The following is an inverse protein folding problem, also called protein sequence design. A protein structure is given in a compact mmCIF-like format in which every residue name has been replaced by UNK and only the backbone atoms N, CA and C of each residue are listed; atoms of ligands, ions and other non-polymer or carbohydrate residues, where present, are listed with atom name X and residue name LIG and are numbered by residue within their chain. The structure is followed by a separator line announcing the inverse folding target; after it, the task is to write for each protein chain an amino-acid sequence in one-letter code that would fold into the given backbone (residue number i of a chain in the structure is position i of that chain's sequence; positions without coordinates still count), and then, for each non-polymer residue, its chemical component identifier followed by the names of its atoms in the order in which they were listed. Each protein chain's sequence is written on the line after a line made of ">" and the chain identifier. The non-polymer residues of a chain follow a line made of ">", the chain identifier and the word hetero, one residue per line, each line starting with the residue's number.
data_IF_905745855299
#
_entry.id   IF_905745855299
#
_cell.length_a   1.000
_cell.length_b   1.000
_cell.length_c   1.000
_cell.angle_alpha   90.00
_cell.angle_beta   90.00
_cell.angle_gamma   90.00
#
_symmetry.space_group_name_H-M   'P 1'
#
loop_
_entity.id
_entity.type
_entity.pdbx_description
1 polymer ?
#
# COMPACT_ATOMS: atom_id res chain seq x y z
N UNK A 1 -62.56 38.70 8.82
CA UNK A 1 -63.56 37.39 8.86
C UNK A 1 -63.35 36.69 7.98
N UNK A 2 -62.39 35.79 8.90
CA UNK A 2 -63.37 34.12 9.41
C UNK A 2 -63.59 32.96 8.78
N UNK A 3 -63.04 32.35 9.29
CA UNK A 3 -63.39 30.64 9.02
C UNK A 3 -61.98 30.02 7.56
N UNK A 4 -61.13 30.14 7.65
CA UNK A 4 -61.03 28.43 7.20
C UNK A 4 -59.35 28.11 7.69
N UNK A 5 -59.82 28.04 9.28
CA UNK A 5 -58.86 26.90 10.20
C UNK A 5 -59.07 25.26 10.59
N UNK A 6 -59.69 24.59 9.82
CA UNK A 6 -59.90 23.30 9.88
C UNK A 6 -59.42 22.32 9.01
N UNK A 7 -58.13 22.61 8.35
CA UNK A 7 -58.24 21.42 7.27
C UNK A 7 -56.73 20.64 7.91
N UNK A 8 -56.42 20.37 8.84
CA UNK A 8 -55.08 19.73 9.64
C UNK A 8 -55.04 19.00 10.41
N UNK A 9 -56.19 18.25 10.62
CA UNK A 9 -56.39 17.41 11.87
C UNK A 9 -57.52 16.50 11.26
N UNK A 10 -56.92 15.71 10.02
CA UNK A 10 -57.42 14.41 10.15
C UNK A 10 -56.99 13.44 9.10
N UNK A 11 -56.17 13.05 9.38
CA UNK A 11 -54.84 11.85 8.81
C UNK A 11 -53.98 11.59 9.75
N UNK A 12 -54.36 11.40 11.05
CA UNK A 12 -53.79 10.61 12.13
C UNK A 12 -54.39 9.22 12.46
N UNK A 13 -53.98 7.82 12.21
CA UNK A 13 -54.68 6.73 12.66
C UNK A 13 -55.63 6.09 11.93
N UNK A 14 -55.84 4.84 11.18
CA UNK A 14 -55.55 3.46 11.57
C UNK A 14 -55.49 3.03 10.66
N UNK A 15 -54.34 2.19 10.00
CA UNK A 15 -54.98 0.75 9.21
C UNK A 15 -53.26 0.06 10.14
N UNK A 16 -53.44 -0.34 11.00
CA UNK A 16 -53.88 -1.80 11.11
C UNK A 16 -52.14 -2.51 10.87
N UNK A 17 -51.16 -2.45 12.06
CA UNK A 17 -50.38 -3.75 12.20
C UNK A 17 -50.56 -4.84 10.53
N UNK A 18 -49.86 -5.03 10.00
CA UNK A 18 -49.12 -5.85 10.07
C UNK A 18 -48.01 -6.80 10.33
N UNK A 19 -48.42 -7.34 11.53
CA UNK A 19 -46.76 -7.52 11.89
C UNK A 19 -46.72 -9.42 11.05
N UNK A 20 -45.73 -9.04 10.30
CA UNK A 20 -44.96 -10.11 9.45
C UNK A 20 -43.85 -10.20 10.63
N UNK A 21 -43.56 -11.68 10.64
CA UNK A 21 -42.88 -12.43 11.39
C UNK A 21 -41.35 -12.31 10.91
N UNK A 22 -40.21 -12.55 11.62
CA UNK A 22 -38.51 -11.88 11.34
C UNK A 22 -38.40 -12.91 10.42
N UNK A 23 -37.67 -12.30 9.61
CA UNK A 23 -36.31 -13.75 8.67
C UNK A 23 -35.78 -13.58 9.83
N UNK A 24 -35.85 -14.17 11.38
CA UNK A 24 -34.87 -14.91 11.57
C UNK A 24 -34.07 -15.71 10.90
N UNK A 25 -32.55 -15.12 11.02
CA UNK A 25 -31.55 -15.71 10.06
C UNK A 25 -31.62 -15.69 8.32
N UNK A 26 -31.45 -15.24 7.64
CA UNK A 26 -31.46 -15.60 5.66
C UNK A 26 -29.81 -16.96 6.64
N UNK A 27 -30.13 -18.03 6.69
CA UNK A 27 -29.25 -19.15 7.14
C UNK A 27 -28.06 -18.69 5.82
N UNK A 28 -27.12 -18.58 6.04
CA UNK A 28 -25.88 -18.28 5.54
C UNK A 28 -25.60 -19.77 4.85
N UNK A 29 -26.07 -20.23 3.82
CA UNK A 29 -25.74 -21.86 3.13
C UNK A 29 -24.24 -21.14 3.19
N UNK A 30 -23.62 -22.78 4.00
CA UNK A 30 -22.63 -22.79 4.29
C UNK A 30 -21.48 -22.37 2.86
N UNK A 31 -20.54 -21.39 2.84
CA UNK A 31 -19.70 -20.89 1.69
C UNK A 31 -18.88 -21.73 1.64
N UNK A 32 -19.22 -22.42 0.26
CA UNK A 32 -18.06 -22.99 0.15
C UNK A 32 -16.43 -22.47 0.41
N UNK A 33 -15.74 -23.65 1.29
CA UNK A 33 -14.52 -22.87 1.99
C UNK A 33 -14.30 -22.26 0.06
N UNK A 34 -13.85 -21.03 0.09
CA UNK A 34 -13.15 -20.55 -0.88
C UNK A 34 -11.69 -20.85 -0.22
N UNK A 35 -10.63 -20.03 -1.01
CA UNK A 35 -9.15 -20.17 -0.71
C UNK A 35 -8.91 -19.11 0.04
N UNK A 36 -9.72 -17.36 0.50
CA UNK A 36 -9.90 -16.50 0.91
C UNK A 36 -10.57 -16.75 2.69
N UNK A 37 -10.93 -18.21 2.75
CA UNK A 37 -11.46 -18.11 4.00
C UNK A 37 -12.63 -17.19 4.26
N UNK A 38 -13.05 -16.44 3.24
CA UNK A 38 -14.14 -15.03 3.75
C UNK A 38 -13.60 -14.15 3.95
N UNK A 39 -12.33 -14.24 3.80
CA UNK A 39 -11.49 -12.26 3.89
C UNK A 39 -12.41 -11.56 2.31
N UNK A 40 -12.45 -10.78 2.96
CA UNK A 40 -12.25 -9.43 1.63
C UNK A 40 -12.31 -7.91 2.50
N UNK A 41 -12.22 -6.84 1.47
CA UNK A 41 -12.01 -5.32 1.83
C UNK A 41 -13.07 -5.09 3.26
N UNK A 42 -14.41 -5.56 2.76
CA UNK A 42 -15.58 -5.27 3.61
C UNK A 42 -15.17 -6.42 5.36
N UNK A 43 -14.35 -7.20 5.37
CA UNK A 43 -13.85 -7.60 6.50
C UNK A 43 -12.93 -6.44 7.35
N UNK A 44 -12.77 -5.52 7.04
CA UNK A 44 -11.64 -4.83 7.65
C UNK A 44 -12.53 -3.68 7.70
N UNK A 45 -12.14 -2.65 8.85
CA UNK A 45 -12.62 -1.04 9.00
C UNK A 45 -12.90 -0.69 7.78
N UNK A 46 -13.47 0.13 7.94
CA UNK A 46 -13.42 1.18 6.43
C UNK A 46 -12.59 2.06 6.25
N UNK A 47 -11.73 2.27 5.41
CA UNK A 47 -10.67 2.71 5.22
C UNK A 47 -9.24 2.13 5.63
N UNK A 48 -9.67 1.01 6.03
CA UNK A 48 -8.12 0.22 6.30
C UNK A 48 -6.98 -0.26 4.62
N UNK A 49 -5.77 0.33 5.01
CA UNK A 49 -4.67 0.37 4.08
C UNK A 49 -4.17 -0.98 4.31
N UNK A 50 -3.90 -1.32 3.13
CA UNK A 50 -3.57 -2.41 2.45
C UNK A 50 -2.04 -1.98 2.08
N UNK A 51 -1.02 -2.40 2.17
CA UNK A 51 0.15 -2.25 1.11
C UNK A 51 1.71 -3.55 1.15
N UNK A 52 2.59 -3.26 0.78
CA UNK A 52 3.51 -3.94 0.53
C UNK A 52 4.62 -3.28 1.13
N UNK A 53 5.69 -4.04 1.24
CA UNK A 53 7.22 -3.28 2.23
C UNK A 53 8.33 -3.89 1.09
N UNK A 54 9.38 -3.22 1.01
CA UNK A 54 10.47 -3.34 0.68
C UNK A 54 11.37 -2.39 1.94
N UNK A 55 13.11 -2.68 1.05
CA UNK A 55 14.11 -1.81 1.66
C UNK A 55 15.00 -1.79 0.95
N UNK A 56 15.94 -0.63 0.80
CA UNK A 56 16.75 -0.10 -0.57
C UNK A 56 17.50 -1.16 -0.52
N UNK A 57 18.28 -1.64 0.02
CA UNK A 57 19.64 -2.46 -0.50
C UNK A 57 19.05 -4.04 -0.83
N UNK A 58 17.84 -4.33 -0.10
CA UNK A 58 17.24 -5.39 -0.66
C UNK A 58 16.70 -5.50 -2.12
N UNK A 59 16.34 -4.04 -2.65
CA UNK A 59 15.85 -3.96 -3.67
C UNK A 59 16.24 -3.11 -4.88
N UNK A 60 16.38 -2.06 -4.76
CA UNK A 60 17.07 -1.33 -5.55
C UNK A 60 18.31 -1.68 -6.63
N UNK A 61 19.44 -1.93 -5.86
CA UNK A 61 20.30 -2.10 -6.83
C UNK A 61 20.87 -0.90 -7.06
N UNK A 62 22.50 -1.10 -7.69
CA UNK A 62 22.52 0.17 -8.34
C UNK A 62 23.68 0.35 -7.15
N UNK A 63 24.10 -0.73 -6.21
CA UNK A 63 24.51 0.09 -5.13
C UNK A 63 26.38 0.94 -5.09
N UNK A 64 26.94 0.64 -6.45
CA UNK A 64 28.19 1.02 -6.62
C UNK A 64 28.10 2.52 -7.70
N UNK A 65 26.61 2.56 -8.13
CA UNK A 65 26.17 3.61 -8.89
C UNK A 65 25.49 4.79 -8.97
N UNK A 66 25.15 5.31 -9.94
CA UNK A 66 24.85 6.98 -9.46
C UNK A 66 24.47 7.50 -9.01
N UNK A 67 26.04 7.62 -7.99
CA UNK A 67 26.33 8.33 -7.20
C UNK A 67 26.52 7.98 -5.84
N UNK A 68 25.66 6.85 -5.53
CA UNK A 68 25.54 6.31 -4.51
C UNK A 68 26.67 6.25 -3.71
N UNK A 69 27.11 6.26 -2.61
CA UNK A 69 28.31 5.57 -1.63
C UNK A 69 27.55 4.48 -0.82
N UNK A 70 29.32 3.88 -0.08
CA UNK A 70 28.84 2.34 -0.22
C UNK A 70 28.51 2.49 1.90
N UNK A 71 27.44 1.63 2.17
CA UNK A 71 26.86 1.35 3.43
C UNK A 71 27.82 0.15 4.37
N UNK A 72 27.44 -0.12 5.38
CA UNK A 72 27.96 -1.09 6.27
C UNK A 72 27.70 -2.33 5.82
N UNK A 73 26.52 -2.28 4.44
CA UNK A 73 26.38 -3.91 3.84
C UNK A 73 27.03 -4.14 2.97
N UNK A 74 27.34 -2.78 1.88
CA UNK A 74 28.50 -3.19 0.78
C UNK A 74 29.49 -3.88 1.38
N UNK A 75 30.25 -3.51 2.53
CA UNK A 75 31.36 -3.79 3.01
C UNK A 75 31.25 -4.98 3.90
N UNK A 76 30.59 -5.63 4.25
CA UNK A 76 29.92 -6.58 5.10
C UNK A 76 29.69 -7.99 4.06
N UNK A 77 28.56 -7.75 2.61
CA UNK A 77 28.22 -8.55 2.00
C UNK A 77 29.50 -8.41 0.56
N UNK A 78 30.52 -8.41 0.82
CA UNK A 78 31.30 -8.44 -0.19
C UNK A 78 32.39 -8.97 0.17
N UNK A 79 32.34 -9.31 1.82
CA UNK A 79 33.12 -10.35 2.57
C UNK A 79 32.93 -11.89 2.09
N UNK A 80 33.82 -13.06 1.58
CA UNK A 80 33.43 -14.12 1.04
C UNK A 80 33.36 -15.73 2.52
N UNK A 81 32.17 -15.67 2.44
CA UNK A 81 31.73 -16.24 3.49
C UNK A 81 31.00 -15.47 4.34
N UNK A 82 30.23 -14.34 3.91
CA UNK A 82 29.51 -13.39 4.99
C UNK A 82 28.03 -13.36 4.56
N UNK A 83 28.18 -13.86 3.32
CA UNK A 83 26.64 -14.13 2.59
C UNK A 83 26.48 -15.51 1.82
N UNK A 84 25.74 -16.05 2.02
CA UNK A 84 25.26 -17.80 1.29
C UNK A 84 25.71 -17.51 -0.43
N UNK A 85 26.84 -18.55 -1.12
CA UNK A 85 27.19 -18.19 -2.17
C UNK A 85 27.81 -16.84 -2.53
N UNK A 86 28.30 -16.05 -1.95
CA UNK A 86 28.93 -15.01 -1.88
C UNK A 86 28.16 -14.05 -2.47
N UNK A 87 26.94 -14.38 -2.69
CA UNK A 87 26.38 -12.98 -3.12
C UNK A 87 26.15 -11.65 -2.03
N UNK A 88 25.74 -10.51 -2.90
CA UNK A 88 25.88 -9.42 -3.00
C UNK A 88 24.50 -8.62 -3.21
N UNK A 89 24.09 -7.25 -3.14
CA UNK A 89 22.94 -6.11 -3.66
C UNK A 89 23.33 -5.17 -5.05
N UNK A 90 24.32 -5.92 -5.49
CA UNK A 90 25.02 -4.41 -6.16
C UNK A 90 23.79 -4.32 -7.37
N UNK A 91 23.60 -5.62 -7.33
CA UNK A 91 21.88 -5.79 -8.83
C UNK A 91 20.49 -5.87 -7.94
N UNK A 92 20.57 -6.86 -7.03
CA UNK A 92 19.20 -7.20 -6.72
C UNK A 92 18.42 -7.29 -7.75
N UNK A 93 16.82 -6.94 -7.69
CA UNK A 93 16.27 -6.95 -8.06
C UNK A 93 15.89 -5.94 -9.42
N UNK A 94 16.94 -4.88 -9.47
CA UNK A 94 17.08 -3.96 -10.06
C UNK A 94 16.16 -2.84 -10.33
N UNK A 95 15.32 -2.38 -8.79
CA UNK A 95 14.09 -1.72 -8.98
C UNK A 95 14.26 -0.26 -9.04
N UNK A 96 15.91 0.38 -9.04
CA UNK A 96 16.37 1.14 -9.33
C UNK A 96 15.79 1.76 -10.96
N UNK A 97 16.20 0.93 -11.85
CA UNK A 97 15.83 0.93 -13.48
C UNK A 97 13.78 0.87 -13.31
N UNK A 98 13.59 -0.25 -12.46
CA UNK A 98 12.65 -1.13 -12.84
C UNK A 98 10.87 -0.08 -11.98
N UNK A 99 11.34 0.35 -11.37
CA UNK A 99 10.14 0.54 -10.26
C UNK A 99 8.71 0.99 -10.73
N UNK A 100 8.95 1.82 -12.22
CA UNK A 100 7.38 1.69 -12.38
C UNK A 100 6.89 0.60 -12.96
N UNK A 101 7.33 -0.48 -13.63
CA UNK A 101 6.69 -2.14 -13.70
C UNK A 101 6.50 -2.51 -12.35
N UNK A 102 7.01 -2.27 -11.18
CA UNK A 102 7.01 -2.54 -9.53
C UNK A 102 5.55 -1.86 -9.14
N UNK A 103 5.55 -0.62 -9.30
CA UNK A 103 4.28 -0.17 -9.28
C UNK A 103 3.35 -0.06 -9.72
N UNK A 104 3.82 -0.35 -11.08
CA UNK A 104 2.32 -0.92 -11.90
C UNK A 104 1.43 -1.85 -11.51
N UNK A 105 2.77 -3.10 -11.30
CA UNK A 105 2.22 -4.65 -10.61
C UNK A 105 1.18 -4.12 -9.36
N UNK A 106 2.08 -3.66 -8.04
CA UNK A 106 1.28 -3.30 -7.37
C UNK A 106 -0.27 -2.82 -7.16
N UNK A 107 -0.39 -1.87 -8.53
CA UNK A 107 -1.41 -1.21 -8.26
C UNK A 107 -2.24 -2.43 -9.43
N UNK A 108 -2.13 -3.10 -10.17
CA UNK A 108 -3.00 -3.92 -10.79
C UNK A 108 -3.12 -5.26 -9.34
N UNK A 109 -2.46 -5.03 -8.44
CA UNK A 109 -2.54 -6.27 -7.18
C UNK A 109 -4.03 -5.33 -6.37
N UNK A 110 -4.18 -4.71 -6.65
CA UNK A 110 -5.06 -4.13 -5.51
C UNK A 110 -4.80 -3.83 -4.28
N UNK A 111 -3.43 -3.41 -4.07
CA UNK A 111 -2.72 -2.65 -2.72
C UNK A 111 -2.91 -1.05 -3.08
N UNK A 112 -2.77 -0.64 -1.44
CA UNK A 112 -3.40 0.66 -1.67
C UNK A 112 -1.95 1.86 -0.97
N UNK A 113 -1.40 1.27 -0.52
CA UNK A 113 0.28 1.78 -0.67
C UNK A 113 1.30 0.75 -0.44
N UNK A 114 2.83 1.71 -0.44
CA UNK A 114 4.08 0.96 -0.61
C UNK A 114 4.73 1.77 0.11
N UNK A 115 5.39 0.79 1.53
CA UNK A 115 6.49 1.18 2.28
C UNK A 115 7.89 0.86 1.33
N UNK A 116 8.69 1.93 1.50
CA UNK A 116 10.36 1.88 1.27
C UNK A 116 10.77 2.53 2.32
N UNK A 117 12.39 2.27 1.78
CA UNK A 117 13.01 2.90 2.87
C UNK A 117 14.10 4.00 1.31
N UNK A 118 14.54 4.79 2.36
CA UNK A 118 15.86 5.97 1.61
C UNK A 118 17.32 5.37 1.75
N UNK A 119 17.84 4.85 1.18
CA UNK A 119 19.20 4.65 1.18
C UNK A 119 19.83 5.84 1.82
N UNK A 120 20.63 6.05 2.94
CA UNK A 120 21.43 7.11 3.22
C UNK A 120 22.37 7.53 2.46
N UNK A 121 23.32 6.56 2.37
CA UNK A 121 24.66 6.93 1.33
C UNK A 121 24.07 7.12 0.05
N UNK A 122 22.49 7.10 -0.29
CA UNK A 122 22.26 7.68 -1.91
C UNK A 122 21.95 8.92 -1.75
N UNK A 123 22.10 9.33 -1.02
CA UNK A 123 21.76 10.89 -0.59
C UNK A 123 22.72 11.47 -0.42
N UNK A 124 23.34 10.48 0.90
CA UNK A 124 24.71 11.70 0.99
C UNK A 124 25.88 10.41 1.51
N UNK A 125 26.63 10.48 0.35
CA UNK A 125 27.53 9.15 -0.29
C UNK A 125 28.98 8.89 0.71
N UNK A 126 28.90 10.15 1.81
CA UNK A 126 30.30 10.45 2.93
C UNK A 126 29.27 10.51 4.38
N UNK A 127 27.66 10.23 4.35
CA UNK A 127 26.74 9.91 5.16
C UNK A 127 26.64 11.42 5.93
N UNK A 128 27.35 12.67 5.26
CA UNK A 128 27.21 13.84 5.43
C UNK A 128 27.42 14.80 4.45
N UNK A 129 27.41 16.01 4.58
CA UNK A 129 27.56 17.16 3.90
C UNK A 129 27.12 17.04 2.27
N UNK A 130 27.89 16.62 1.35
CA UNK A 130 27.62 16.71 0.11
C UNK A 130 26.66 15.84 -0.63
N UNK A 131 25.32 16.74 -1.04
CA UNK A 131 24.01 15.92 -1.49
C UNK A 131 24.71 15.36 -3.01
N UNK A 132 24.13 14.24 -2.68
CA UNK A 132 23.95 13.04 -4.34
C UNK A 132 22.77 13.36 -5.16
N UNK A 133 22.38 14.53 -5.81
CA UNK A 133 21.33 14.74 -6.46
C UNK A 133 21.04 14.18 -7.88
N UNK A 134 21.31 12.84 -8.04
CA UNK A 134 21.06 11.92 -8.90
C UNK A 134 20.27 10.94 -7.83
N UNK A 135 20.58 10.68 -6.49
CA UNK A 135 20.32 9.99 -5.91
C UNK A 135 18.59 10.64 -5.27
N UNK A 136 18.62 11.92 -5.08
CA UNK A 136 17.49 12.64 -4.92
C UNK A 136 16.45 12.65 -6.14
N UNK A 137 17.01 12.47 -7.15
CA UNK A 137 16.31 12.45 -8.30
C UNK A 137 15.33 11.29 -8.46
N UNK A 138 15.98 9.63 -8.21
CA UNK A 138 15.47 8.67 -7.80
C UNK A 138 14.55 8.57 -7.19
N UNK A 139 14.79 8.73 -5.93
CA UNK A 139 13.57 9.15 -4.88
C UNK A 139 12.07 10.20 -5.25
N UNK A 140 12.47 11.37 -5.92
CA UNK A 140 11.49 11.69 -6.29
C UNK A 140 11.08 11.22 -7.64
N UNK A 141 11.17 10.58 -8.56
CA UNK A 141 10.90 10.18 -9.48
C UNK A 141 10.17 9.05 -9.43
N UNK A 142 10.30 7.95 -8.09
CA UNK A 142 9.36 6.79 -7.48
C UNK A 142 8.44 7.25 -6.63
N UNK A 143 8.40 8.38 -5.57
CA UNK A 143 7.27 9.01 -4.85
C UNK A 143 6.28 10.10 -6.21
N UNK A 144 6.63 9.98 -7.30
CA UNK A 144 5.95 11.22 -8.14
C UNK A 144 5.20 10.14 -9.05
N UNK A 145 5.69 8.84 -9.29
CA UNK A 145 5.31 8.06 -9.99
C UNK A 145 4.63 7.40 -9.08
N UNK A 146 4.56 7.14 -7.78
CA UNK A 146 3.69 6.45 -6.69
C UNK A 146 2.24 7.53 -6.55
N UNK A 147 2.65 8.82 -6.57
CA UNK A 147 1.49 9.33 -5.99
C UNK A 147 0.44 9.49 -7.96
N UNK A 148 1.01 9.69 -8.84
CA UNK A 148 0.32 9.35 -10.20
C UNK A 148 -0.57 8.06 -10.40
N UNK A 149 -0.34 6.77 -9.77
CA UNK A 149 -0.66 5.61 -9.46
C UNK A 149 -1.40 5.39 -8.39
N UNK A 150 -1.92 6.54 -7.64
CA UNK A 150 -2.60 6.25 -6.32
C UNK A 150 -2.74 5.33 -5.86
#
# INVERSE_FOLDING_TARGET
>A
MAARSAVLLLLALVAAACHGVGAAGAGASPRRPNWLGGLSRASFPKGFVFGTATSAYQVEGMAAGGGRGPSIWDAFAHVPGNIAGNQNADVTTDQYHRYKEDVNLMKGLNFDAYRFSISWSRIFPDGDGKVNQEGVAYYNNLINYLLQKG
#
